data_IF_458417269279
#
_entry.id   IF_458417269279
#
_cell.length_a   1.000
_cell.length_b   1.000
_cell.length_c   1.000
_cell.angle_alpha   90.00
_cell.angle_beta   90.00
_cell.angle_gamma   90.00
#
_symmetry.space_group_name_H-M   'P 1'
#
loop_
_entity.id
_entity.type
_entity.pdbx_description
1 polymer ?
#
# COMPACT_ATOMS: atom_id res chain seq x y z
N UNK A 1 24.28 -9.33 5.83
CA UNK A 1 23.26 -8.90 4.45
C UNK A 1 22.06 -9.46 4.23
N UNK A 2 21.16 -8.56 4.01
CA UNK A 2 19.86 -9.20 3.07
C UNK A 2 19.94 -9.51 2.15
N UNK A 3 19.19 -10.35 1.22
CA UNK A 3 19.38 -10.43 -0.16
C UNK A 3 18.63 -9.60 -1.01
N UNK A 4 18.42 -9.28 -1.81
CA UNK A 4 17.69 -8.78 -2.92
C UNK A 4 16.01 -9.09 -2.78
N UNK A 5 15.57 -10.66 -2.80
CA UNK A 5 14.56 -10.76 -2.09
C UNK A 5 13.86 -10.81 -1.24
N UNK A 6 14.78 -10.73 0.12
CA UNK A 6 14.37 -10.29 1.17
C UNK A 6 13.78 -9.06 1.53
N UNK A 7 14.34 -7.70 0.76
CA UNK A 7 14.07 -7.01 1.01
C UNK A 7 12.97 -6.61 0.27
N UNK A 8 12.75 -7.03 -1.30
CA UNK A 8 11.88 -6.91 -1.93
C UNK A 8 10.06 -7.72 -1.16
N UNK A 9 10.63 -8.73 -0.45
CA UNK A 9 9.47 -9.21 0.90
C UNK A 9 8.80 -8.07 1.50
N UNK A 10 9.97 -7.69 2.19
CA UNK A 10 9.59 -6.25 3.11
C UNK A 10 9.28 -5.22 2.45
N UNK A 11 9.30 -4.73 1.48
CA UNK A 11 8.98 -3.65 0.45
C UNK A 11 7.45 -3.77 0.08
N UNK A 12 7.24 -5.46 -0.40
CA UNK A 12 6.05 -5.58 -0.71
C UNK A 12 4.66 -5.37 0.43
N UNK A 13 5.14 -5.84 2.00
CA UNK A 13 4.61 -5.83 3.22
C UNK A 13 4.44 -4.13 3.25
N UNK A 14 5.56 -3.86 3.53
CA UNK A 14 5.55 -2.21 3.41
C UNK A 14 4.19 -0.99 2.50
N UNK A 15 4.57 -1.42 1.35
CA UNK A 15 3.69 -1.16 -0.15
C UNK A 15 2.40 -1.54 0.19
N UNK A 16 2.12 -2.97 0.88
CA UNK A 16 0.44 -3.33 1.16
C UNK A 16 -0.16 -2.48 2.46
N UNK A 17 0.77 -2.06 3.43
CA UNK A 17 0.16 -1.54 4.43
C UNK A 17 -0.49 -0.22 4.39
N UNK A 18 -1.74 -0.55 5.54
CA UNK A 18 -2.58 0.58 5.78
C UNK A 18 -2.08 2.37 5.05
N UNK A 19 -1.07 2.32 6.05
CA UNK A 19 -0.37 3.32 6.01
C UNK A 19 0.33 3.96 4.32
N UNK A 20 1.11 3.12 3.81
CA UNK A 20 1.54 3.53 2.59
C UNK A 20 0.69 3.64 1.91
N UNK A 21 -0.80 3.04 1.62
CA UNK A 21 -1.71 3.37 0.55
C UNK A 21 -2.35 4.58 0.87
N UNK A 22 -2.58 4.77 2.28
CA UNK A 22 -3.11 6.14 2.36
C UNK A 22 -2.46 6.72 1.82
N UNK A 23 -1.47 7.06 2.45
CA UNK A 23 -0.49 8.64 1.69
C UNK A 23 -0.45 8.34 0.61
N UNK A 24 -0.40 6.84 -0.27
CA UNK A 24 -0.55 6.79 -2.03
C UNK A 24 -1.77 7.71 -2.68
N UNK A 25 -2.93 7.44 -2.05
CA UNK A 25 -4.22 7.51 -2.13
C UNK A 25 -4.67 9.37 -2.06
N UNK A 26 -4.03 9.55 -0.85
CA UNK A 26 -3.75 11.07 -0.27
C UNK A 26 -3.18 11.97 -1.25
N UNK A 27 -2.05 11.88 -2.04
CA UNK A 27 -1.06 12.30 -2.31
C UNK A 27 0.11 12.98 -1.55
N UNK A 28 -0.03 12.51 -0.20
CA UNK A 28 0.79 13.25 0.67
C UNK A 28 2.28 12.40 0.45
N UNK A 29 3.33 13.04 0.03
CA UNK A 29 4.58 12.92 -0.48
C UNK A 29 5.37 11.76 0.85
N UNK A 30 5.57 10.85 0.33
CA UNK A 30 6.41 9.85 0.79
C UNK A 30 7.69 10.28 -0.06
N UNK A 31 8.52 10.23 1.05
CA UNK A 31 10.08 11.30 0.65
C UNK A 31 10.94 10.17 -0.67
N UNK A 32 11.09 10.33 -1.53
CA UNK A 32 11.83 10.21 -2.34
C UNK A 32 12.81 10.56 -2.61
N UNK A 33 13.85 9.59 -3.11
CA UNK A 33 14.27 8.06 -2.92
C UNK A 33 13.84 7.21 -1.70
N UNK A 34 12.88 6.25 -1.85
CA UNK A 34 12.82 5.27 -0.72
C UNK A 34 14.26 4.08 -0.16
N UNK A 35 15.10 4.57 0.32
CA UNK A 35 16.08 3.49 0.93
C UNK A 35 16.00 2.88 1.89
N UNK A 36 16.00 1.48 1.61
CA UNK A 36 16.42 0.08 2.40
C UNK A 36 17.24 -0.06 2.65
N UNK A 37 17.96 -0.66 3.96
CA UNK A 37 19.01 -0.65 4.45
C UNK A 37 19.29 -2.28 4.13
N UNK A 38 20.41 -2.69 3.21
CA UNK A 38 21.03 -4.00 3.51
C UNK A 38 21.63 -4.70 4.41
N UNK A 39 22.39 -4.07 5.27
CA UNK A 39 23.36 -4.31 6.07
C UNK A 39 24.84 -4.86 5.59
N UNK A 40 25.42 -5.18 6.70
CA UNK A 40 26.69 -5.02 6.22
C UNK A 40 27.30 -7.47 6.38
N UNK A 41 28.05 -7.95 5.49
CA UNK A 41 28.50 -9.32 5.83
C UNK A 41 29.16 -8.85 7.47
N UNK A 42 29.19 -10.09 8.41
CA UNK A 42 29.66 -10.11 9.55
C UNK A 42 31.30 -10.36 9.49
N UNK A 43 32.36 -10.12 9.78
CA UNK A 43 33.72 -10.56 9.88
C UNK A 43 33.74 -12.36 9.53
N UNK A 44 32.75 -13.19 10.10
CA UNK A 44 33.19 -14.68 10.12
C UNK A 44 32.55 -15.08 8.72
N UNK A 45 31.30 -14.55 8.37
CA UNK A 45 31.09 -14.41 6.84
C UNK A 45 31.77 -14.46 6.05
N UNK A 46 32.87 -12.95 6.04
CA UNK A 46 33.42 -12.65 4.84
C UNK A 46 35.10 -12.92 4.46
N UNK A 47 35.36 -13.90 6.08
CA UNK A 47 36.54 -14.60 6.23
C UNK A 47 36.16 -15.94 5.24
N UNK A 48 35.16 -16.67 6.20
CA UNK A 48 34.91 -17.99 5.94
C UNK A 48 33.79 -18.44 4.56
N UNK A 49 33.68 -17.74 4.18
CA UNK A 49 32.70 -17.85 3.22
C UNK A 49 32.57 -16.68 1.87
N UNK A 50 33.74 -16.99 0.69
CA UNK A 50 34.05 -15.95 -0.10
C UNK A 50 33.20 -16.32 -1.04
N UNK A 51 32.69 -17.51 -0.92
CA UNK A 51 31.66 -17.53 -2.75
C UNK A 51 30.33 -17.04 -2.43
N UNK A 52 29.46 -17.75 -1.21
CA UNK A 52 28.68 -17.09 -0.46
C UNK A 52 28.63 -15.02 -0.62
N UNK A 53 29.77 -15.01 -0.21
CA UNK A 53 29.87 -12.75 -0.35
C UNK A 53 29.71 -12.90 -2.10
N UNK A 54 30.72 -13.33 -2.79
CA UNK A 54 30.78 -12.95 -4.28
C UNK A 54 29.36 -13.68 -4.84
N UNK A 55 28.79 -14.31 -4.13
CA UNK A 55 27.29 -14.32 -4.92
C UNK A 55 26.11 -13.58 -4.43
N UNK A 56 26.27 -12.99 -3.25
CA UNK A 56 25.71 -11.84 -2.97
C UNK A 56 26.03 -10.84 -3.45
N UNK A 57 27.07 -10.37 -3.75
CA UNK A 57 27.58 -9.10 -4.34
C UNK A 57 26.90 -9.15 -6.09
N UNK A 58 26.72 -10.23 -6.29
CA UNK A 58 26.26 -10.45 -7.73
C UNK A 58 24.97 -9.91 -7.94
N UNK A 59 24.39 -10.80 -7.04
CA UNK A 59 22.48 -10.42 -6.94
C UNK A 59 22.46 -9.26 -6.88
N UNK A 60 23.33 -7.95 -6.27
CA UNK A 60 22.81 -6.93 -5.68
C UNK A 60 23.09 -6.08 -7.08
N UNK A 61 24.60 -6.86 -8.00
CA UNK A 61 24.90 -5.57 -9.05
C UNK A 61 23.98 -6.01 -10.28
N UNK A 62 23.15 -7.51 -9.91
CA UNK A 62 21.97 -7.75 -11.59
C UNK A 62 20.77 -6.73 -10.81
N UNK A 63 20.79 -6.03 -9.73
CA UNK A 63 19.10 -5.72 -9.49
C UNK A 63 19.88 -3.92 -10.05
N UNK A 64 20.97 -2.95 -10.00
CA UNK A 64 21.17 -2.31 -11.23
C UNK A 64 21.17 -2.47 -11.98
N UNK A 65 21.55 -3.44 -13.14
CA UNK A 65 21.79 -3.71 -14.40
C UNK A 65 20.01 -4.52 -14.79
N UNK A 66 19.19 -4.45 -14.03
CA UNK A 66 17.86 -4.70 -14.48
C UNK A 66 17.02 -3.61 -14.40
N UNK A 67 17.40 -2.53 -14.11
CA UNK A 67 16.94 -1.17 -13.84
C UNK A 67 15.94 -1.34 -12.41
N UNK A 68 16.05 -2.17 -11.26
CA UNK A 68 15.17 -2.69 -10.10
C UNK A 68 15.66 -1.76 -9.30
N UNK A 69 16.17 -0.30 -9.48
CA UNK A 69 17.15 0.99 -8.65
C UNK A 69 18.44 1.14 -7.97
N UNK A 70 18.90 1.39 -7.41
CA UNK A 70 20.37 1.75 -7.68
C UNK A 70 20.82 1.53 -6.04
N UNK A 71 21.97 0.70 -6.10
CA UNK A 71 22.47 0.67 -4.77
C UNK A 71 23.81 1.46 -4.07
N UNK A 72 23.90 1.92 -3.17
CA UNK A 72 24.85 2.27 -2.80
C UNK A 72 26.06 1.50 -2.40
N UNK A 73 27.26 1.61 -2.37
CA UNK A 73 28.15 0.92 -2.53
C UNK A 73 29.57 1.49 -1.60
N UNK A 74 29.98 1.12 -0.78
CA UNK A 74 31.02 1.52 0.27
C UNK A 74 32.08 0.28 0.26
N UNK A 75 33.70 0.86 0.45
CA UNK A 75 34.44 0.64 0.97
C UNK A 75 34.68 0.26 1.91
N UNK A 76 35.17 -1.47 2.44
CA UNK A 76 35.51 -1.91 3.58
C UNK A 76 36.57 -2.80 3.96
N UNK A 77 37.39 -2.32 4.98
CA UNK A 77 38.32 -3.79 5.63
C UNK A 77 37.42 -3.59 6.55
N UNK A 78 37.98 -5.65 6.41
CA UNK A 78 38.08 -6.09 7.13
C UNK A 78 38.96 -6.81 8.17
N UNK A 79 38.58 -6.62 10.02
CA UNK A 79 39.46 -7.28 10.71
C UNK A 79 40.22 -8.65 9.95
N UNK A 80 41.63 -9.03 10.02
CA UNK A 80 42.39 -10.33 9.38
C UNK A 80 42.43 -10.01 7.96
N UNK A 81 41.65 -8.92 7.03
CA UNK A 81 41.90 -8.76 5.67
C UNK A 81 43.13 -7.61 5.51
N UNK A 82 43.67 -7.78 4.44
CA UNK A 82 44.88 -6.88 4.05
C UNK A 82 43.95 -5.99 2.86
N UNK A 83 42.61 -6.61 2.54
CA UNK A 83 42.42 -6.44 1.09
C UNK A 83 41.11 -5.76 1.80
N UNK A 84 40.64 -4.36 1.34
CA UNK A 84 39.17 -3.26 0.78
C UNK A 84 38.26 -4.08 -0.08
N UNK A 85 37.01 -4.59 0.43
CA UNK A 85 36.10 -5.37 -0.51
C UNK A 85 35.12 -4.26 -0.36
N UNK A 86 34.02 -3.88 -1.69
CA UNK A 86 33.11 -3.07 -2.29
C UNK A 86 32.06 -3.57 -1.76
N UNK A 87 30.95 -3.69 -0.67
CA UNK A 87 29.95 -3.96 -0.16
C UNK A 87 28.30 -3.20 -0.52
N UNK A 88 27.69 -3.27 -0.55
CA UNK A 88 26.52 -2.99 -0.86
C UNK A 88 25.42 -2.34 0.99
N UNK A 89 25.45 -1.20 0.51
CA UNK A 89 25.07 -1.33 2.11
C UNK A 89 23.37 -0.27 2.26
N UNK A 90 22.76 0.35 0.73
CA UNK A 90 21.29 0.56 0.75
C UNK A 90 21.24 0.50 -0.74
N UNK A 91 19.78 -0.40 -0.80
CA UNK A 91 19.20 -0.17 -1.62
C UNK A 91 18.02 1.18 -2.12
N UNK A 92 18.09 1.92 -3.21
CA UNK A 92 17.67 3.19 -3.53
C UNK A 92 16.52 2.81 -4.59
N UNK A 93 15.28 3.31 -4.38
CA UNK A 93 14.19 3.29 -5.05
C UNK A 93 13.37 4.44 -5.42
N UNK A 94 13.90 5.17 -6.51
CA UNK A 94 13.27 6.90 -7.21
C UNK A 94 12.37 7.24 -7.55
N UNK A 95 11.50 6.15 -7.27
CA UNK A 95 9.47 5.93 -7.80
C UNK A 95 9.08 5.10 -7.52
N UNK A 96 7.77 5.25 -7.21
CA UNK A 96 7.11 4.27 -7.30
C UNK A 96 7.08 3.06 -8.00
N UNK A 97 6.89 3.38 -9.12
CA UNK A 97 6.77 2.36 -10.51
C UNK A 97 8.56 1.68 -10.38
N UNK A 98 9.21 2.01 -9.75
CA UNK A 98 10.60 0.67 -9.59
C UNK A 98 10.28 -0.26 -8.03
N UNK A 99 9.49 0.43 -7.09
CA UNK A 99 8.96 -0.54 -6.22
C UNK A 99 8.17 -1.61 -6.22
N UNK A 100 7.11 -1.34 -7.12
CA UNK A 100 6.27 -1.96 -8.16
C UNK A 100 7.16 -3.19 -8.93
N UNK A 101 8.46 -2.75 -9.92
CA UNK A 101 8.91 -3.69 -10.85
C UNK A 101 9.79 -4.53 -10.16
N UNK A 102 10.56 -3.77 -8.85
CA UNK A 102 10.84 -4.92 -7.93
C UNK A 102 10.25 -5.87 -7.22
N UNK A 103 9.16 -5.66 -7.04
CA UNK A 103 8.22 -6.38 -6.42
C UNK A 103 7.78 -8.09 -7.13
N UNK A 104 7.29 -7.33 -8.81
CA UNK A 104 7.01 -8.17 -9.49
C UNK A 104 8.57 -9.12 -9.86
N UNK A 105 9.73 -8.52 -10.14
CA UNK A 105 11.02 -9.28 -10.04
C UNK A 105 11.10 -10.31 -9.81
N UNK A 106 10.69 -9.91 -8.34
CA UNK A 106 11.25 -11.36 -7.28
C UNK A 106 9.87 -12.06 -7.20
N UNK A 107 9.14 -12.32 -7.73
CA UNK A 107 7.53 -12.81 -7.73
C UNK A 107 7.30 -13.29 -5.96
N UNK A 108 7.61 -11.87 -5.26
CA UNK A 108 7.06 -12.16 -3.95
C UNK A 108 5.65 -12.99 -3.42
N UNK A 109 5.67 -13.98 -2.38
CA UNK A 109 4.55 -14.91 -2.12
C UNK A 109 3.30 -14.05 -1.29
N UNK A 110 2.13 -13.61 -1.85
CA UNK A 110 0.82 -13.17 -1.45
C UNK A 110 0.67 -11.41 -2.04
N UNK A 111 1.60 -11.37 -3.01
CA UNK A 111 1.33 -10.04 -3.47
C UNK A 111 0.40 -9.98 -4.13
N UNK A 112 -0.69 -9.43 -3.92
CA UNK A 112 -1.68 -8.89 -4.80
C UNK A 112 -1.38 -8.11 -5.34
N UNK A 113 -1.71 -8.05 -6.93
CA UNK A 113 -1.37 -7.10 -7.89
C UNK A 113 -2.33 -6.16 -7.93
N UNK A 114 -2.08 -4.79 -7.37
CA UNK A 114 -3.00 -3.81 -6.65
C UNK A 114 -3.80 -3.36 -8.13
N UNK A 115 -4.77 -4.08 -8.47
CA UNK A 115 -5.31 -3.89 -9.50
C UNK A 115 -5.88 -2.58 -10.00
N UNK A 116 -6.09 -1.99 -11.04
CA UNK A 116 -6.44 -0.34 -11.63
C UNK A 116 -7.36 0.33 -11.11
N UNK A 117 -8.17 -0.38 -10.25
CA UNK A 117 -9.70 0.23 -9.38
C UNK A 117 -9.45 1.26 -8.76
N UNK A 118 -8.55 1.16 -7.96
CA UNK A 118 -7.34 2.13 -6.68
C UNK A 118 -7.61 3.46 -7.81
N UNK A 119 -7.48 3.97 -9.08
CA UNK A 119 -7.55 4.73 -10.23
C UNK A 119 -8.78 5.48 -9.63
N UNK A 120 -9.58 4.67 -10.02
CA UNK A 120 -10.94 5.44 -10.20
C UNK A 120 -11.75 5.52 -8.14
N UNK A 121 -10.86 4.79 -7.08
CA UNK A 121 -11.47 5.30 -5.98
C UNK A 121 -10.80 6.71 -5.75
N UNK A 122 -9.52 6.82 -6.01
CA UNK A 122 -8.30 7.95 -6.16
C UNK A 122 -9.07 8.85 -6.57
N UNK A 123 -10.02 8.76 -7.64
CA UNK A 123 -10.24 10.23 -8.17
C UNK A 123 -11.90 10.11 -7.35
N UNK A 124 -12.34 9.06 -6.73
CA UNK A 124 -13.88 9.80 -5.73
C UNK A 124 -13.16 10.20 -4.50
N UNK A 125 -11.89 9.90 -3.78
CA UNK A 125 -11.55 10.29 -2.58
C UNK A 125 -11.43 11.81 -3.10
N UNK A 126 -10.42 12.58 -4.50
CA UNK A 126 -10.08 13.37 -4.14
C UNK A 126 -11.46 14.43 -4.55
N UNK A 127 -12.51 13.75 -4.96
CA UNK A 127 -13.89 15.08 -5.13
C UNK A 127 -14.62 14.92 -3.83
N UNK A 128 -13.46 14.57 -2.74
CA UNK A 128 -14.33 14.61 -1.43
C UNK A 128 -13.87 15.72 -0.63
N UNK A 129 -14.10 16.92 -0.40
CA UNK A 129 -13.78 17.91 0.59
C UNK A 129 -13.22 17.71 1.62
N UNK A 130 -14.03 16.57 2.39
CA UNK A 130 -13.64 16.58 3.86
C UNK A 130 -12.35 15.33 3.88
N UNK A 131 -11.29 16.04 4.92
CA UNK A 131 -10.57 14.77 4.52
C UNK A 131 -10.18 13.98 5.77
N UNK A 132 -11.12 14.36 6.58
CA UNK A 132 -11.80 13.11 7.75
C UNK A 132 -12.12 11.93 7.00
N UNK A 133 -13.28 11.92 5.92
CA UNK A 133 -13.55 11.17 5.24
C UNK A 133 -13.00 10.13 4.43
N UNK A 134 -11.94 11.18 3.78
CA UNK A 134 -11.14 10.60 2.26
C UNK A 134 -10.10 9.85 3.59
N UNK A 135 -9.60 9.97 4.59
CA UNK A 135 -8.66 8.95 5.32
C UNK A 135 -9.47 7.95 5.88
N UNK A 136 -10.53 7.77 6.39
CA UNK A 136 -11.62 6.59 6.33
C UNK A 136 -11.54 5.93 5.08
N UNK A 137 -11.87 6.43 4.26
CA UNK A 137 -11.76 5.53 2.78
C UNK A 137 -10.73 4.74 2.89
N UNK A 138 -10.10 5.26 2.64
CA UNK A 138 -8.52 4.33 2.28
C UNK A 138 -8.26 3.13 3.62
N UNK A 139 -8.01 3.88 4.72
CA UNK A 139 -8.33 2.95 6.15
C UNK A 139 -9.49 1.98 5.55
N UNK A 140 -10.41 1.76 5.46
CA UNK A 140 -11.45 1.29 5.44
C UNK A 140 -11.33 0.09 4.15
N UNK A 141 -10.33 0.53 2.91
CA UNK A 141 -10.27 -0.34 1.67
C UNK A 141 -9.41 -1.49 2.62
N UNK A 142 -8.50 -1.22 3.13
CA UNK A 142 -7.85 -2.48 3.99
C UNK A 142 -8.23 -3.08 4.54
N UNK A 143 -8.99 -2.62 5.51
CA UNK A 143 -9.87 -3.55 6.74
C UNK A 143 -11.15 -4.78 5.51
N UNK A 144 -11.54 -4.05 4.40
CA UNK A 144 -12.36 -5.26 3.90
C UNK A 144 -11.47 -5.42 2.66
N UNK A 145 -10.66 -6.70 2.90
CA UNK A 145 -9.92 -6.71 2.09
C UNK A 145 -10.52 -8.04 1.06
N UNK A 146 -11.59 -8.80 1.28
CA UNK A 146 -12.69 -9.33 0.81
C UNK A 146 -13.77 -8.30 0.06
N UNK A 147 -13.53 -7.52 0.20
CA UNK A 147 -14.66 -6.59 -0.07
C UNK A 147 -14.53 -6.50 -1.37
N UNK A 148 -15.06 -6.75 -2.78
CA UNK A 148 -14.72 -5.89 -4.14
C UNK A 148 -14.50 -4.55 -4.05
N UNK A 149 -13.87 -4.28 -4.76
CA UNK A 149 -13.76 -1.95 -4.88
C UNK A 149 -14.51 -1.74 -5.11
N UNK A 150 -15.33 -2.22 -6.35
CA UNK A 150 -16.65 -1.90 -6.82
C UNK A 150 -18.04 -1.40 -5.55
N UNK A 151 -17.68 -2.09 -5.00
CA UNK A 151 -18.85 -2.41 -3.65
C UNK A 151 -18.55 -1.31 -2.75
N UNK A 152 -16.93 -1.17 -2.15
CA UNK A 152 -16.57 0.59 -1.51
C UNK A 152 -16.81 1.58 -2.47
N UNK A 153 -17.02 1.35 -3.83
CA UNK A 153 -16.74 3.17 -4.43
C UNK A 153 -18.09 3.02 -4.81
N UNK A 154 -19.27 1.87 -4.38
CA UNK A 154 -20.79 2.76 -4.60
C UNK A 154 -21.28 2.46 -3.32
N UNK A 155 -20.83 1.76 -2.23
CA UNK A 155 -21.36 2.78 -0.80
C UNK A 155 -20.65 4.00 -0.70
N UNK A 156 -19.11 3.97 -0.80
CA UNK A 156 -18.86 5.48 -0.80
C UNK A 156 -20.02 6.90 -1.78
N UNK A 157 -20.15 6.13 -3.26
CA UNK A 157 -21.00 7.59 -3.82
C UNK A 157 -22.24 7.21 -3.11
N UNK A 158 -23.09 6.32 -2.60
CA UNK A 158 -23.91 6.26 -1.92
C UNK A 158 -23.98 7.38 -0.30
N UNK A 159 -22.86 6.96 -0.15
CA UNK A 159 -22.80 7.99 1.26
C UNK A 159 -22.54 9.18 1.01
N UNK A 160 -21.94 9.76 -0.09
CA UNK A 160 -21.94 10.74 -0.30
C UNK A 160 -23.47 12.05 -1.17
N UNK A 161 -24.20 10.86 -1.32
CA UNK A 161 -25.28 11.05 -1.83
C UNK A 161 -25.96 11.30 -0.72
N UNK A 162 -26.40 10.87 0.29
CA UNK A 162 -27.34 10.58 1.06
C UNK A 162 -27.18 11.57 2.10
N UNK A 163 -28.15 12.99 2.05
CA UNK A 163 -28.35 13.83 3.20
C UNK A 163 -29.07 13.56 4.39
N UNK A 164 -28.88 13.97 5.80
CA UNK A 164 -29.19 14.23 6.63
C UNK A 164 -30.83 14.38 6.43
N UNK A 165 -31.91 13.16 6.77
CA UNK A 165 -33.00 12.91 6.97
C UNK A 165 -33.87 12.63 5.27
N UNK A 166 -32.78 12.41 4.57
CA UNK A 166 -33.63 11.74 3.39
C UNK A 166 -34.17 10.79 2.92
N UNK A 167 -34.17 9.79 4.31
CA UNK A 167 -34.65 8.43 4.50
C UNK A 167 -36.03 8.76 5.30
N UNK A 168 -36.32 9.59 6.10
CA UNK A 168 -37.70 9.85 6.78
C UNK A 168 -38.54 9.75 5.81
N UNK A 169 -39.63 8.40 6.56
CA UNK A 169 -40.63 8.11 5.71
C UNK A 169 -40.64 7.12 4.26
N UNK A 170 -39.13 7.63 4.13
CA UNK A 170 -38.86 6.43 2.73
C UNK A 170 -38.42 4.89 3.35
N UNK A 171 -38.67 3.82 2.68
CA UNK A 171 -38.60 2.72 2.45
C UNK A 171 -36.88 2.59 1.72
N UNK A 172 -35.71 2.21 2.55
CA UNK A 172 -34.37 1.79 2.37
C UNK A 172 -33.92 1.36 0.69
N UNK A 173 -35.64 0.73 0.35
CA UNK A 173 -35.61 0.13 -1.02
C UNK A 173 -35.68 1.49 -1.91
N UNK A 174 -36.51 2.15 -1.56
CA UNK A 174 -36.50 3.21 -2.49
C UNK A 174 -35.20 4.25 -2.47
N UNK A 175 -34.35 4.03 -1.85
CA UNK A 175 -33.07 4.94 -1.60
C UNK A 175 -32.21 3.92 -2.59
N UNK A 176 -32.84 2.58 -2.45
CA UNK A 176 -31.36 1.60 -3.11
C UNK A 176 -31.78 1.09 -4.50
N UNK A 177 -33.09 1.53 -4.86
CA UNK A 177 -33.49 2.02 -6.96
C UNK A 177 -32.32 3.03 -7.25
N UNK A 178 -31.65 4.41 -6.51
CA UNK A 178 -31.40 4.80 -7.40
C UNK A 178 -29.89 4.35 -7.65
N UNK A 179 -29.56 3.20 -7.15
CA UNK A 179 -28.03 2.54 -7.53
C UNK A 179 -28.32 1.15 -8.14
N UNK A 180 -29.79 1.13 -9.02
CA UNK A 180 -30.28 0.26 -9.36
C UNK A 180 -29.35 -1.66 -8.84
N UNK A 181 -29.86 -1.46 -7.74
CA UNK A 181 -29.71 -2.33 -6.75
C UNK A 181 -30.66 -2.38 -5.52
N UNK A 182 -31.64 -3.24 -5.35
CA UNK A 182 -32.67 -3.04 -4.19
C UNK A 182 -32.28 -3.96 -3.22
N UNK A 183 -31.05 -4.99 -2.82
CA UNK A 183 -30.50 -5.45 -2.16
C UNK A 183 -28.60 -4.79 -1.96
N UNK A 184 -28.53 -3.58 -1.94
CA UNK A 184 -27.08 -2.80 -2.21
C UNK A 184 -27.30 -2.54 -0.59
N UNK A 185 -27.79 -2.21 0.11
CA UNK A 185 -28.21 -1.72 1.83
C UNK A 185 -27.74 -3.09 2.58
N UNK A 186 -28.44 -4.25 2.43
CA UNK A 186 -29.07 -5.21 3.11
C UNK A 186 -27.32 -5.73 2.61
N UNK A 187 -26.75 -5.61 1.87
CA UNK A 187 -25.28 -6.68 1.60
C UNK A 187 -24.11 -5.10 1.95
N UNK A 188 -24.36 -4.36 2.27
CA UNK A 188 -23.26 -3.14 2.38
C UNK A 188 -23.71 -2.46 3.72
N UNK A 189 -24.31 -2.78 4.58
CA UNK A 189 -25.40 -2.15 5.59
C UNK A 189 -23.86 -1.82 6.66
N UNK A 190 -22.98 -2.27 6.96
CA UNK A 190 -21.96 -1.99 7.96
C UNK A 190 -21.21 -1.53 7.27
N UNK A 191 -21.31 -1.79 5.88
CA UNK A 191 -19.88 -0.61 4.87
C UNK A 191 -20.46 0.79 4.74
N UNK A 192 -22.13 0.95 4.20
CA UNK A 192 -22.44 2.13 4.48
C UNK A 192 -22.60 3.17 5.73
N UNK A 193 -23.23 1.88 6.66
CA UNK A 193 -22.79 3.05 8.17
C UNK A 193 -21.87 3.25 8.81
N UNK A 194 -20.47 2.75 8.55
CA UNK A 194 -19.17 3.64 9.09
C UNK A 194 -19.07 4.03 7.89
N UNK A 195 -19.69 4.30 7.11
CA UNK A 195 -19.12 5.61 6.14
C UNK A 195 -20.36 7.21 6.23
N UNK A 196 -21.37 6.52 6.46
CA UNK A 196 -21.72 7.49 7.11
C UNK A 196 -21.77 8.13 8.23
N UNK A 197 -21.19 7.64 9.21
CA UNK A 197 -20.60 7.91 10.81
C UNK A 197 -19.78 8.37 10.77
N UNK A 198 -18.86 8.56 9.89
CA UNK A 198 -17.56 9.17 9.53
C UNK A 198 -18.40 10.42 9.16
N UNK A 199 -19.64 10.41 7.68
CA UNK A 199 -19.42 11.92 7.12
C UNK A 199 -20.08 12.89 8.08
N UNK A 200 -20.81 12.00 9.24
CA UNK A 200 -21.74 13.03 9.89
C UNK A 200 -21.39 12.70 11.51
N UNK A 201 -19.69 12.70 11.59
CA UNK A 201 -19.18 12.51 13.06
C UNK A 201 -19.76 11.58 14.53
N UNK A 202 -21.05 10.52 13.60
CA UNK A 202 -21.51 9.42 14.48
C UNK A 202 -22.62 9.57 14.69
N UNK A 203 -23.49 10.66 14.13
CA UNK A 203 -24.59 11.24 13.88
C UNK A 203 -25.47 10.02 13.30
N UNK A 204 -24.98 9.69 11.87
CA UNK A 204 -26.21 8.40 11.40
C UNK A 204 -26.78 7.67 12.04
N UNK A 205 -26.02 6.63 13.00
CA UNK A 205 -26.16 5.81 14.12
C UNK A 205 -27.61 6.55 14.95
N UNK A 206 -27.05 7.89 15.58
CA UNK A 206 -28.05 7.99 16.23
C UNK A 206 -29.28 8.73 15.59
N UNK A 207 -29.36 8.81 14.35
CA UNK A 207 -30.31 9.78 13.56
C UNK A 207 -31.56 8.44 12.95
N UNK A 208 -30.33 7.05 13.45
CA UNK A 208 -31.43 5.92 12.69
C UNK A 208 -31.52 5.73 11.17
N UNK A 209 -30.32 6.52 10.71
CA UNK A 209 -30.09 6.14 9.02
C UNK A 209 -29.87 5.14 8.56
N UNK A 210 -29.86 4.41 9.41
CA UNK A 210 -29.49 2.94 8.96
C UNK A 210 -29.96 1.71 10.07
#
# INVERSE_FOLDING_TARGET
MKSPQDLAARLAQHWNSADWRERQLLGTATAWPLTLPIGQPDTAVFLNDAAALRSHLQQWRAVERQGLGSVQWHERRYRGSSDAITVPTHWQLAKPSQCVAAINHFKVPGHAQVKSDYTRLGALIAAVERPGFQRLLVRRLVQWRDTPAEAVIAAARMALQLEPGCAQGRPLRALALQGNDSKFFERHANLLTALLDDRFDGEASRQGLV
#
